data_IF_842910213773
#
_entry.id   IF_842910213773
#
_cell.length_a   1.000
_cell.length_b   1.000
_cell.length_c   1.000
_cell.angle_alpha   90.00
_cell.angle_beta   90.00
_cell.angle_gamma   90.00
#
_symmetry.space_group_name_H-M   'P 1'
#
loop_
_entity.id
_entity.type
_entity.pdbx_description
1 polymer ?
#
# COMPACT_ATOMS: atom_id res chain seq x y z
N UNK A 1 39.13 -13.17 1.44
CA UNK A 1 38.74 -12.87 2.33
C UNK A 1 38.16 -11.74 3.07
N UNK A 2 38.62 -10.31 2.64
CA UNK A 2 37.74 -9.16 2.40
C UNK A 2 36.43 -8.85 1.48
N UNK A 3 36.39 -9.46 0.47
CA UNK A 3 35.43 -9.21 -0.36
C UNK A 3 34.19 -9.95 -0.16
N UNK A 4 34.59 -11.16 1.02
CA UNK A 4 33.24 -11.94 1.31
C UNK A 4 32.70 -11.61 2.77
N UNK A 5 33.37 -10.77 3.37
CA UNK A 5 33.08 -9.90 4.52
C UNK A 5 32.34 -8.68 4.02
N UNK A 6 33.05 -7.66 2.97
CA UNK A 6 31.81 -7.07 2.26
C UNK A 6 30.56 -6.98 2.21
N UNK A 7 30.62 -8.26 1.55
CA UNK A 7 28.77 -8.94 0.42
C UNK A 7 28.55 -9.16 1.67
N UNK A 8 29.11 -9.55 3.20
CA UNK A 8 27.99 -10.26 4.46
C UNK A 8 27.67 -8.83 5.20
N UNK A 9 28.19 -7.94 5.04
CA UNK A 9 27.85 -6.00 5.35
C UNK A 9 27.02 -5.35 4.39
N UNK A 10 27.03 -5.84 2.91
CA UNK A 10 26.00 -5.07 2.02
C UNK A 10 24.63 -6.45 2.16
N UNK A 11 24.56 -7.58 2.30
CA UNK A 11 23.59 -8.47 2.12
C UNK A 11 22.51 -7.75 3.73
N UNK A 12 23.37 -7.84 4.58
CA UNK A 12 22.72 -7.21 5.91
C UNK A 12 22.17 -6.37 5.93
N UNK A 13 22.86 -4.98 5.17
CA UNK A 13 22.54 -3.91 5.03
C UNK A 13 21.17 -4.03 4.54
N UNK A 14 20.92 -5.06 2.92
CA UNK A 14 19.83 -4.66 2.02
C UNK A 14 18.77 -5.52 2.65
N UNK A 15 19.13 -6.62 3.54
CA UNK A 15 17.89 -7.51 4.91
C UNK A 15 17.11 -6.35 5.88
N UNK A 16 18.05 -5.62 6.34
CA UNK A 16 17.01 -4.25 7.50
C UNK A 16 16.66 -3.63 6.52
N UNK A 17 17.33 -2.83 5.28
CA UNK A 17 16.28 -1.49 4.25
C UNK A 17 14.70 -2.17 4.18
N UNK A 18 15.10 -3.62 3.07
CA UNK A 18 14.09 -3.88 2.42
C UNK A 18 13.64 -5.05 3.20
N UNK A 19 13.61 -5.32 4.08
CA UNK A 19 12.39 -6.51 5.14
C UNK A 19 12.76 -7.61 4.30
N UNK A 20 14.14 -8.30 4.33
CA UNK A 20 14.24 -9.98 3.22
C UNK A 20 14.88 -10.30 4.95
N UNK A 21 14.61 -11.62 3.65
CA UNK A 21 15.76 -12.90 4.54
C UNK A 21 17.31 -12.81 4.09
N UNK A 22 18.07 -13.54 4.54
CA UNK A 22 19.15 -13.68 4.30
C UNK A 22 19.78 -13.88 2.86
N UNK A 23 19.07 -14.87 2.52
CA UNK A 23 19.14 -15.27 1.18
C UNK A 23 18.23 -14.80 -0.12
N UNK A 24 17.35 -14.02 0.33
CA UNK A 24 16.51 -12.88 -0.28
C UNK A 24 17.76 -11.70 -0.56
N UNK A 25 17.96 -11.04 0.87
CA UNK A 25 19.44 -9.91 0.52
C UNK A 25 20.06 -10.48 -0.41
N UNK A 26 20.99 -11.41 -0.36
CA UNK A 26 22.04 -11.97 -1.02
C UNK A 26 21.49 -12.33 -2.75
N UNK A 27 20.76 -12.42 -2.85
CA UNK A 27 20.03 -12.57 -4.27
C UNK A 27 20.03 -10.98 -4.52
N UNK A 28 19.55 -10.88 -3.55
CA UNK A 28 19.19 -8.90 -4.17
C UNK A 28 20.91 -7.74 -4.49
N UNK A 29 21.73 -8.53 -3.49
CA UNK A 29 22.83 -7.97 -3.73
C UNK A 29 23.23 -8.41 -5.06
N UNK A 30 23.89 -9.78 -5.34
CA UNK A 30 24.02 -10.31 -6.71
C UNK A 30 23.52 -9.99 -7.89
N UNK A 31 22.07 -9.65 -7.86
CA UNK A 31 21.23 -9.65 -9.18
C UNK A 31 21.14 -8.32 -9.69
N UNK A 32 20.98 -7.16 -8.35
CA UNK A 32 20.37 -5.96 -8.16
C UNK A 32 18.44 -6.08 -8.51
N UNK A 33 17.78 -4.78 -8.03
CA UNK A 33 16.99 -4.45 -7.89
C UNK A 33 15.86 -4.54 -9.31
N UNK A 34 16.40 -4.33 -10.20
CA UNK A 34 15.95 -4.70 -11.61
C UNK A 34 15.74 -6.08 -12.25
N UNK A 35 16.81 -6.61 -11.57
CA UNK A 35 16.31 -8.29 -12.36
C UNK A 35 15.08 -8.54 -11.84
N UNK A 36 14.49 -9.46 -12.72
CA UNK A 36 12.66 -10.18 -12.61
C UNK A 36 12.71 -10.87 -11.54
N UNK A 37 13.74 -11.33 -10.92
CA UNK A 37 13.48 -12.42 -9.59
C UNK A 37 13.50 -11.23 -8.21
N UNK A 38 14.31 -10.44 -8.17
CA UNK A 38 14.24 -9.29 -7.31
C UNK A 38 13.58 -8.43 -6.84
N UNK A 39 12.63 -8.29 -8.45
CA UNK A 39 11.68 -7.21 -8.59
C UNK A 39 10.51 -8.39 -8.23
N UNK A 40 10.35 -9.46 -7.77
CA UNK A 40 9.37 -10.61 -7.43
C UNK A 40 9.36 -9.99 -5.93
N UNK A 41 10.83 -10.65 -5.59
CA UNK A 41 11.21 -10.38 -3.60
C UNK A 41 10.29 -8.98 -3.17
N UNK A 42 10.69 -7.61 -4.00
CA UNK A 42 10.08 -6.58 -3.90
C UNK A 42 9.04 -6.57 -3.09
N UNK A 43 8.46 -7.10 -4.66
CA UNK A 43 6.62 -6.47 -5.00
C UNK A 43 5.91 -7.68 -4.08
N UNK A 44 6.33 -8.80 -3.57
CA UNK A 44 5.74 -9.76 -2.27
C UNK A 44 5.70 -9.20 -0.87
N UNK A 45 6.96 -8.31 -0.78
CA UNK A 45 7.03 -7.27 0.56
C UNK A 45 6.37 -6.60 0.59
N UNK A 46 6.04 -5.63 -0.36
CA UNK A 46 5.41 -4.27 -0.65
C UNK A 46 4.22 -4.48 -0.49
N UNK A 47 3.20 -5.65 -0.40
CA UNK A 47 2.28 -5.94 -0.66
C UNK A 47 2.15 -5.53 1.05
N UNK A 48 1.76 -4.80 1.49
CA UNK A 48 1.46 -4.44 2.90
C UNK A 48 0.32 -5.25 3.00
N UNK A 49 0.59 -6.23 4.02
CA UNK A 49 -1.11 -7.18 4.62
C UNK A 49 -1.78 -6.51 5.08
N UNK A 50 -2.15 -5.29 5.68
CA UNK A 50 -2.86 -4.31 5.90
C UNK A 50 -3.58 -3.49 5.29
N UNK A 51 -3.02 -3.41 4.37
CA UNK A 51 -4.21 -3.10 3.20
C UNK A 51 -5.77 -3.81 2.60
N UNK A 52 -4.78 -5.14 2.40
CA UNK A 52 -5.66 -6.44 2.19
C UNK A 52 -6.73 -6.94 3.42
N UNK A 53 -6.78 -6.24 4.39
CA UNK A 53 -7.28 -6.65 5.69
C UNK A 53 -8.44 -5.55 6.33
N UNK A 54 -8.79 -4.65 5.64
CA UNK A 54 -9.46 -3.26 5.61
C UNK A 54 -10.52 -4.04 5.12
N UNK A 55 -11.98 -3.52 5.52
CA UNK A 55 -12.92 -3.52 4.89
C UNK A 55 -13.02 -2.53 4.15
N UNK A 56 -14.02 -2.79 3.07
CA UNK A 56 -14.72 -2.18 1.65
C UNK A 56 -14.40 -0.55 2.22
N UNK A 57 -15.38 -0.53 3.30
CA UNK A 57 -15.93 0.61 3.59
C UNK A 57 -14.59 1.63 4.50
N UNK A 58 -14.04 0.83 5.01
CA UNK A 58 -12.38 1.34 5.65
C UNK A 58 -11.66 1.85 4.06
N UNK A 59 -11.71 1.07 3.80
CA UNK A 59 -10.59 1.58 2.36
C UNK A 59 -11.66 3.04 1.81
N UNK A 60 -12.76 2.80 1.61
CA UNK A 60 -12.90 3.85 0.99
C UNK A 60 -13.06 5.58 1.61
N UNK A 61 -12.90 4.91 2.98
CA UNK A 61 -12.45 6.28 3.99
C UNK A 61 -11.43 6.91 3.94
N UNK A 62 -10.65 5.74 3.51
CA UNK A 62 -9.23 6.27 3.67
C UNK A 62 -8.85 6.61 2.27
N UNK A 63 -9.43 6.21 1.18
CA UNK A 63 -8.80 6.69 -0.04
C UNK A 63 -9.43 8.15 -0.26
N UNK A 64 -10.75 8.57 0.25
CA UNK A 64 -11.52 9.84 0.40
C UNK A 64 -10.35 10.75 1.26
N UNK A 65 -9.61 9.86 2.55
CA UNK A 65 -8.95 11.01 3.15
C UNK A 65 -7.62 11.79 2.38
N UNK A 66 -7.36 10.87 1.89
CA UNK A 66 -6.11 10.56 0.93
C UNK A 66 -6.69 11.71 -0.19
N UNK A 67 -7.75 11.65 -1.01
CA UNK A 67 -8.01 12.82 -1.95
C UNK A 67 -8.11 13.93 -1.16
N UNK A 68 -8.68 14.05 -0.25
CA UNK A 68 -9.11 16.01 0.62
C UNK A 68 -7.87 16.23 1.20
N UNK A 69 -6.71 15.04 1.18
CA UNK A 69 -5.18 15.68 1.22
C UNK A 69 -4.55 16.40 0.09
N UNK A 70 -5.13 15.97 -1.02
CA UNK A 70 -4.67 16.82 -1.93
C UNK A 70 -3.92 15.88 -3.02
N UNK A 71 -3.80 14.24 -2.50
CA UNK A 71 -2.81 13.85 -3.73
C UNK A 71 -3.67 13.27 -4.66
N UNK A 72 -3.13 12.65 -5.77
CA UNK A 72 -3.76 12.57 -7.12
C UNK A 72 -4.64 11.27 -6.86
N UNK A 73 -5.45 11.45 -7.74
CA UNK A 73 -5.96 9.81 -7.72
C UNK A 73 -5.35 8.94 -8.12
N UNK A 74 -4.22 8.78 -9.15
CA UNK A 74 -3.58 8.17 -9.14
C UNK A 74 -2.46 7.68 -8.24
N UNK A 75 -1.87 8.55 -7.86
CA UNK A 75 -1.22 8.12 -6.51
C UNK A 75 -2.09 7.29 -5.32
N UNK A 76 -3.21 7.63 -5.20
CA UNK A 76 -3.74 6.71 -4.25
C UNK A 76 -4.29 5.43 -5.19
N UNK A 77 -4.61 5.34 -6.58
CA UNK A 77 -4.80 3.83 -6.91
C UNK A 77 -3.51 3.09 -6.95
N UNK A 78 -2.12 3.21 -7.20
CA UNK A 78 -1.07 2.97 -6.83
C UNK A 78 -1.32 2.54 -5.52
N UNK A 79 -0.87 2.92 -4.55
CA UNK A 79 -0.97 2.79 -2.64
C UNK A 79 -1.82 1.70 -2.37
N UNK A 80 -3.21 2.02 -3.51
CA UNK A 80 -4.23 0.78 -3.04
C UNK A 80 -4.06 -0.63 -4.02
N UNK A 81 -3.28 -0.47 -4.84
CA UNK A 81 -3.13 -1.41 -6.04
C UNK A 81 -4.57 -1.51 -6.47
N UNK A 82 -4.87 -0.74 -6.90
CA UNK A 82 -6.74 -0.84 -8.28
C UNK A 82 -6.29 0.31 -8.83
N UNK A 83 -7.38 0.03 -10.03
CA UNK A 83 -7.58 1.37 -11.08
C UNK A 83 -8.23 2.12 -10.31
N UNK A 84 -8.01 3.69 -11.42
CA UNK A 84 -7.82 4.48 -10.70
C UNK A 84 -9.37 4.93 -10.71
N UNK A 85 -10.29 4.34 -11.39
CA UNK A 85 -11.44 4.30 -12.04
C UNK A 85 -12.45 3.37 -10.45
N UNK A 86 -11.60 2.42 -9.37
CA UNK A 86 -11.85 1.72 -8.59
C UNK A 86 -12.50 2.82 -7.69
N UNK A 87 -10.70 3.81 -7.25
CA UNK A 87 -10.99 4.70 -6.56
C UNK A 87 -11.98 6.09 -6.65
N UNK A 88 -12.51 6.27 -7.94
CA UNK A 88 -13.75 6.88 -7.89
C UNK A 88 -14.81 6.99 -7.71
N UNK A 89 -15.29 5.19 -7.65
CA UNK A 89 -16.39 4.44 -7.46
C UNK A 89 -16.33 4.47 -5.85
N UNK A 90 -15.57 3.78 -5.54
CA UNK A 90 -15.43 3.27 -3.85
C UNK A 90 -15.95 4.92 -3.15
N UNK A 91 -14.89 5.71 -3.12
CA UNK A 91 -15.44 6.91 -2.92
C UNK A 91 -16.72 7.74 -2.98
N UNK A 92 -17.27 7.92 -4.02
CA UNK A 92 -18.60 8.07 -4.34
C UNK A 92 -19.29 7.39 -3.77
N UNK A 93 -19.41 5.74 -3.95
CA UNK A 93 -20.34 4.85 -3.03
C UNK A 93 -20.29 5.56 -1.64
N UNK A 94 -18.93 5.69 -0.78
CA UNK A 94 -18.70 6.34 0.42
C UNK A 94 -19.61 7.34 0.99
N UNK A 95 -19.45 8.40 -0.04
CA UNK A 95 -20.07 9.36 -0.05
C UNK A 95 -21.60 10.43 -0.07
N UNK A 96 -22.16 9.42 -0.70
CA UNK A 96 -23.60 8.98 -0.92
C UNK A 96 -24.10 8.06 0.23
N UNK A 97 -23.60 7.34 0.86
CA UNK A 97 -24.31 6.38 1.90
C UNK A 97 -23.60 7.17 3.27
N UNK A 98 -22.69 7.82 3.44
CA UNK A 98 -22.80 9.13 4.38
C UNK A 98 -23.97 10.16 4.45
N UNK A 99 -23.82 10.90 3.47
CA UNK A 99 -25.16 12.01 3.31
C UNK A 99 -26.35 11.11 3.50
N UNK A 100 -26.87 9.67 3.62
CA UNK A 100 -27.94 9.07 3.58
C UNK A 100 -28.47 8.60 5.20
N UNK A 101 -27.05 8.35 5.48
CA UNK A 101 -26.92 8.55 7.14
C UNK A 101 -27.26 9.79 7.67
N UNK A 102 -26.28 10.94 7.55
CA UNK A 102 -26.85 11.79 8.64
C UNK A 102 -27.79 12.85 8.22
N UNK A 103 -28.22 12.59 7.46
CA UNK A 103 -30.04 12.85 6.93
C UNK A 103 -30.86 11.99 7.83
N UNK A 104 -30.72 11.05 7.79
CA UNK A 104 -31.68 10.02 8.76
C UNK A 104 -31.71 10.17 10.16
N UNK A 105 -30.39 10.69 10.67
CA UNK A 105 -30.00 10.85 11.67
C UNK A 105 -30.14 12.67 12.57
N UNK A 106 -30.80 13.65 11.28
CA UNK A 106 -31.22 14.85 11.58
C UNK A 106 -32.89 14.03 11.93
N UNK A 107 -33.21 13.92 10.75
CA UNK A 107 -34.33 13.61 10.82
C UNK A 107 -35.51 12.63 12.09
N UNK A 108 -34.18 11.98 12.89
CA UNK A 108 -34.58 11.47 13.93
C UNK A 108 -34.32 11.88 15.64
N UNK A 109 -33.97 12.99 14.89
CA UNK A 109 -33.31 13.94 16.34
C UNK A 109 -34.63 15.27 16.22
N UNK A 110 -35.04 15.44 15.18
CA UNK A 110 -36.59 16.50 15.00
C UNK A 110 -38.04 15.56 15.50
N UNK A 111 -38.08 14.54 15.69
CA UNK A 111 -39.23 14.17 16.66
C UNK A 111 -39.13 13.70 17.58
#
# INVERSE_FOLDING_TARGET
MKDDEYKGYYCLLIAILCDLNAAEASTMYEYGPDHPLCRKILKKKVRKPSIKKLKESEMAAAMKALLDQGYSQDAVSEAFQCFPSTVRRRVRKFTERKETNDRSEIDCRNI
#
